data_IF_244048609729
#
_entry.id   IF_244048609729
#
_cell.length_a   1.000
_cell.length_b   1.000
_cell.length_c   1.000
_cell.angle_alpha   90.00
_cell.angle_beta   90.00
_cell.angle_gamma   90.00
#
_symmetry.space_group_name_H-M   'P 1'
#
loop_
_entity.id
_entity.type
_entity.pdbx_description
1 polymer ?
#
# COMPACT_ATOMS: atom_id res chain seq x y z
N UNK A 1 7.04 -12.92 7.98
CA UNK A 1 8.01 -11.76 7.41
C UNK A 1 8.54 -10.82 8.67
N UNK A 2 8.07 -10.71 9.89
CA UNK A 2 9.03 -10.07 11.12
C UNK A 2 10.35 -10.84 11.34
N UNK A 3 10.24 -11.71 11.43
CA UNK A 3 11.81 -12.23 11.46
C UNK A 3 13.02 -12.26 10.32
N UNK A 4 12.16 -12.12 8.80
CA UNK A 4 13.06 -12.25 7.93
C UNK A 4 13.51 -10.85 7.65
N UNK A 5 12.80 -9.50 8.22
CA UNK A 5 13.03 -8.43 7.98
C UNK A 5 14.26 -8.35 8.92
N UNK A 6 14.08 -8.66 10.32
CA UNK A 6 15.13 -8.55 11.39
C UNK A 6 16.38 -9.09 10.85
N UNK A 7 16.54 -10.48 10.67
CA UNK A 7 17.47 -10.81 9.75
C UNK A 7 18.24 -10.04 8.64
N UNK A 8 17.78 -9.85 7.80
CA UNK A 8 18.08 -8.73 6.89
C UNK A 8 18.70 -7.41 7.59
N UNK A 9 18.06 -7.08 8.52
CA UNK A 9 18.55 -5.50 9.27
C UNK A 9 19.80 -6.25 10.00
N UNK A 10 19.66 -7.24 10.69
CA UNK A 10 20.81 -7.72 11.45
C UNK A 10 21.94 -7.54 10.15
N UNK A 11 21.87 -8.47 9.02
CA UNK A 11 22.74 -8.70 8.30
C UNK A 11 23.34 -7.21 7.26
N UNK A 12 23.00 -5.91 7.39
CA UNK A 12 23.09 -4.68 6.88
C UNK A 12 23.54 -4.15 8.55
N UNK A 13 24.06 -4.73 9.47
CA UNK A 13 24.11 -3.77 10.96
C UNK A 13 23.24 -2.57 11.34
N UNK A 14 22.27 -2.42 10.57
CA UNK A 14 21.18 -2.14 11.22
C UNK A 14 20.88 -1.97 12.64
N UNK A 15 20.73 -1.23 13.59
CA UNK A 15 20.41 -1.22 15.33
C UNK A 15 18.62 -1.22 14.84
N UNK A 16 17.99 -2.64 15.32
CA UNK A 16 16.39 -2.64 15.12
C UNK A 16 16.22 -2.61 16.65
N UNK A 17 14.86 -2.20 16.59
CA UNK A 17 14.03 -2.44 18.17
C UNK A 17 12.33 -2.64 17.63
N UNK A 18 11.71 -3.89 17.85
CA UNK A 18 10.24 -4.39 17.82
C UNK A 18 9.25 -3.37 18.74
N UNK A 19 8.01 -2.74 17.98
CA UNK A 19 7.07 -2.82 18.46
C UNK A 19 5.81 -3.77 18.16
N UNK A 20 5.63 -4.37 19.61
CA UNK A 20 4.38 -5.59 19.24
C UNK A 20 3.09 -4.65 20.04
N UNK A 21 1.83 -4.85 19.31
CA UNK A 21 0.55 -4.45 19.94
C UNK A 21 0.20 -5.88 19.55
N UNK A 22 -1.69 -5.60 20.38
CA UNK A 22 -2.51 -6.20 20.74
C UNK A 22 -3.14 -6.06 19.42
N UNK A 23 -3.97 -6.90 18.83
CA UNK A 23 -4.21 -6.92 17.35
C UNK A 23 -5.39 -6.23 17.76
N UNK A 24 -6.02 -4.97 16.95
CA UNK A 24 -7.05 -4.44 17.42
C UNK A 24 -8.82 -4.96 17.47
N UNK A 25 -9.19 -4.78 17.91
CA UNK A 25 -10.55 -5.53 17.38
C UNK A 25 -11.11 -5.32 16.49
N UNK A 26 -11.74 -6.16 15.65
CA UNK A 26 -12.88 -5.65 14.41
C UNK A 26 -13.79 -4.82 14.44
N UNK A 27 -13.49 -3.66 13.35
CA UNK A 27 -14.43 -2.69 13.71
C UNK A 27 -15.44 -3.49 12.09
N UNK A 28 -16.77 -3.44 12.30
CA UNK A 28 -17.85 -4.17 11.98
C UNK A 28 -17.46 -5.50 11.64
N UNK A 29 -18.48 -6.41 11.11
CA UNK A 29 -18.35 -7.92 10.32
C UNK A 29 -17.53 -7.79 9.17
N UNK A 30 -17.09 -6.96 8.86
CA UNK A 30 -15.77 -6.90 7.68
C UNK A 30 -14.64 -8.04 8.09
N UNK A 31 -14.58 -9.14 7.60
CA UNK A 31 -13.49 -10.06 7.79
C UNK A 31 -11.47 -9.48 6.96
N UNK A 32 -12.13 -8.23 6.42
CA UNK A 32 -10.67 -7.37 5.57
C UNK A 32 -10.18 -6.57 6.62
N UNK A 33 -9.06 -6.96 7.23
CA UNK A 33 -8.37 -5.74 7.83
C UNK A 33 -7.63 -5.08 7.11
N UNK A 34 -6.90 -5.18 5.87
CA UNK A 34 -6.36 -4.70 4.88
C UNK A 34 -6.35 -3.36 4.34
N UNK A 35 -7.15 -2.84 4.27
CA UNK A 35 -8.00 -1.53 3.86
C UNK A 35 -8.75 -0.57 4.90
N UNK A 36 -8.58 -1.35 6.44
CA UNK A 36 -9.21 -0.24 6.95
C UNK A 36 -8.22 0.92 7.56
N UNK A 37 -8.53 1.84 8.12
CA UNK A 37 -7.94 2.96 8.84
C UNK A 37 -7.11 1.82 10.40
N UNK A 38 -5.95 1.83 10.09
CA UNK A 38 -5.38 0.81 11.50
C UNK A 38 -5.42 2.35 12.76
N UNK A 39 -6.08 1.40 13.80
CA UNK A 39 -6.13 2.18 14.92
C UNK A 39 -5.17 1.70 16.12
N UNK A 40 -4.15 0.68 15.82
CA UNK A 40 -3.32 0.34 16.56
C UNK A 40 -2.41 0.86 17.47
N UNK A 41 -2.01 2.20 16.74
CA UNK A 41 -1.19 2.94 17.69
C UNK A 41 -1.65 4.39 17.67
N UNK A 42 -3.34 3.90 17.81
CA UNK A 42 -3.86 5.30 18.27
C UNK A 42 -3.56 5.81 19.81
N UNK A 43 -3.61 6.80 20.53
CA UNK A 43 -3.45 7.03 21.29
C UNK A 43 -2.04 6.81 22.74
N UNK A 44 -1.29 6.07 21.33
CA UNK A 44 0.15 5.49 22.35
C UNK A 44 1.51 6.75 21.76
N UNK A 45 1.58 7.62 22.42
CA UNK A 45 2.13 8.76 22.47
C UNK A 45 3.59 8.19 22.26
N UNK A 46 3.99 7.85 23.23
CA UNK A 46 5.56 6.84 23.08
C UNK A 46 5.64 6.12 22.16
N UNK A 47 4.78 5.23 21.15
CA UNK A 47 5.20 4.27 20.14
C UNK A 47 5.27 5.46 19.27
N UNK A 48 4.21 6.44 18.56
CA UNK A 48 4.41 6.97 17.91
C UNK A 48 5.64 8.51 17.76
N UNK A 49 6.14 8.83 18.70
CA UNK A 49 7.24 9.26 18.70
C UNK A 49 8.64 8.17 18.65
N UNK A 50 8.59 6.83 19.24
CA UNK A 50 9.17 6.26 18.71
C UNK A 50 9.85 5.87 17.18
N UNK A 51 8.57 5.57 16.70
CA UNK A 51 8.57 5.62 15.38
C UNK A 51 9.04 6.60 14.41
N UNK A 52 8.71 8.06 14.88
CA UNK A 52 8.83 8.99 14.48
C UNK A 52 10.42 9.81 14.29
N UNK A 53 11.23 9.12 15.29
CA UNK A 53 12.97 9.37 15.63
C UNK A 53 13.48 8.30 14.64
N UNK A 54 13.04 6.91 14.23
CA UNK A 54 13.68 5.88 13.74
C UNK A 54 13.58 6.61 12.26
N UNK A 55 14.90 6.41 11.22
CA UNK A 55 15.16 6.46 10.21
C UNK A 55 14.62 5.68 9.22
N UNK A 56 13.88 4.50 9.58
CA UNK A 56 13.31 3.02 8.77
C UNK A 56 12.48 2.96 9.79
N UNK A 57 10.85 2.45 9.45
CA UNK A 57 10.02 1.72 10.27
C UNK A 57 9.87 0.88 9.01
N UNK A 58 9.92 -0.68 9.29
CA UNK A 58 9.16 -1.57 8.38
C UNK A 58 8.02 -1.85 9.30
N UNK A 59 6.94 -1.87 8.60
CA UNK A 59 5.65 -1.89 8.91
C UNK A 59 5.14 -3.58 8.38
N UNK A 60 5.01 -4.43 9.34
CA UNK A 60 4.45 -6.02 9.36
C UNK A 60 3.23 -6.34 9.67
N UNK A 61 1.99 -5.24 10.13
CA UNK A 61 1.46 -5.58 10.83
C UNK A 61 0.46 -5.94 9.91
N UNK A 62 -0.64 -6.39 9.78
CA UNK A 62 -2.09 -6.84 8.69
C UNK A 62 -2.80 -5.39 8.46
N UNK A 63 -2.91 -4.63 9.68
CA UNK A 63 -3.81 -4.11 9.33
C UNK A 63 -2.83 -2.47 9.01
N UNK A 64 -1.81 -2.59 8.46
CA UNK A 64 -0.90 -1.45 7.95
C UNK A 64 -0.73 -0.17 8.52
N UNK A 65 0.00 0.02 8.94
CA UNK A 65 0.26 1.98 9.48
C UNK A 65 0.37 3.15 8.01
N UNK A 66 0.07 2.35 7.25
CA UNK A 66 -0.40 3.47 5.54
C UNK A 66 -1.49 3.98 6.10
N UNK A 67 -2.68 3.45 6.61
CA UNK A 67 -4.19 4.24 6.75
C UNK A 67 -4.18 4.28 8.24
N UNK A 68 -3.22 4.57 9.25
CA UNK A 68 -3.06 5.11 10.25
C UNK A 68 -3.26 6.77 9.75
N UNK A 69 -4.17 7.39 11.32
CA UNK A 69 -4.34 9.09 11.50
C UNK A 69 -2.82 9.70 11.85
N UNK A 70 -2.13 8.52 12.63
CA UNK A 70 -0.97 8.95 13.14
C UNK A 70 0.60 9.07 12.00
N UNK A 71 0.19 8.18 11.11
CA UNK A 71 1.49 8.32 9.72
C UNK A 71 1.57 9.27 9.48
N UNK A 72 1.01 10.59 8.99
CA UNK A 72 1.40 12.07 9.02
C UNK A 72 2.47 12.15 9.92
N UNK A 73 2.36 12.14 10.95
CA UNK A 73 3.32 12.98 12.56
C UNK A 73 4.74 12.05 12.02
N UNK A 74 4.23 10.35 11.96
CA UNK A 74 6.02 9.60 11.72
C UNK A 74 6.67 9.88 10.86
N UNK A 75 6.28 10.88 9.49
CA UNK A 75 6.61 10.76 8.57
C UNK A 75 6.80 12.63 8.50
N UNK A 76 6.92 13.17 9.42
CA UNK A 76 7.12 14.08 9.06
C UNK A 76 8.50 14.67 10.37
N UNK A 77 8.87 13.36 11.00
CA UNK A 77 9.66 13.19 11.47
C UNK A 77 11.40 12.52 11.32
N UNK A 78 10.45 12.57 9.65
CA UNK A 78 11.68 12.12 8.71
C UNK A 78 11.82 10.46 8.73
N UNK A 79 11.06 9.48 9.34
CA UNK A 79 11.20 8.48 9.05
C UNK A 79 10.47 7.97 7.86
N UNK A 80 11.25 7.06 6.99
CA UNK A 80 10.80 6.24 6.13
C UNK A 80 9.68 5.46 6.11
N UNK A 81 8.40 4.89 5.78
CA UNK A 81 7.47 3.47 6.19
C UNK A 81 8.34 2.67 5.10
N UNK A 82 7.97 1.66 5.29
CA UNK A 82 7.83 0.94 4.33
C UNK A 82 7.24 -0.58 4.97
N UNK A 83 6.38 -0.71 4.22
CA UNK A 83 4.79 -1.60 4.61
C UNK A 83 5.47 -2.94 3.79
N UNK A 84 5.57 -3.81 4.44
CA UNK A 84 5.64 -5.51 3.79
C UNK A 84 4.10 -6.13 4.15
N UNK A 85 3.66 -6.26 3.32
CA UNK A 85 2.24 -6.63 2.66
C UNK A 85 2.22 -8.04 3.46
N UNK A 86 0.87 -8.71 4.17
CA UNK A 86 0.48 -9.85 4.81
C UNK A 86 0.73 -11.21 4.12
N UNK A 87 1.03 -10.99 2.86
CA UNK A 87 1.70 -11.96 1.67
C UNK A 87 2.28 -13.42 2.20
N UNK A 88 2.18 -14.05 1.44
CA UNK A 88 2.64 -15.78 1.97
C UNK A 88 4.64 -15.22 0.99
N UNK A 89 5.37 -15.58 2.14
CA UNK A 89 6.70 -15.38 1.84
C UNK A 89 7.02 -15.28 0.20
N UNK A 90 6.70 -16.63 -0.47
CA UNK A 90 6.43 -17.08 -1.79
C UNK A 90 6.27 -15.97 -2.66
N UNK A 91 4.97 -15.06 -2.45
CA UNK A 91 4.74 -14.15 -3.35
C UNK A 91 5.56 -13.12 -3.03
N UNK A 92 5.88 -12.57 -2.06
CA UNK A 92 7.01 -11.89 -1.94
C UNK A 92 8.42 -11.79 -2.53
N UNK A 93 9.17 -13.21 -2.94
CA UNK A 93 10.06 -14.04 -3.04
C UNK A 93 9.57 -13.36 -4.80
N UNK A 94 8.80 -13.65 -5.33
CA UNK A 94 8.66 -13.80 -6.37
C UNK A 94 8.70 -12.39 -7.06
N UNK A 95 7.65 -11.36 -6.38
CA UNK A 95 7.40 -10.05 -6.52
C UNK A 95 8.84 -8.85 -6.30
N UNK A 96 9.85 -9.51 -5.94
CA UNK A 96 10.58 -8.77 -5.68
C UNK A 96 11.13 -7.26 -6.27
N UNK A 97 11.13 -6.18 -5.55
CA UNK A 97 11.46 -4.85 -6.09
C UNK A 97 12.62 -4.76 -6.88
N UNK A 98 12.99 -4.70 -7.75
CA UNK A 98 14.08 -4.13 -8.91
C UNK A 98 14.70 -2.92 -9.08
N UNK A 99 15.78 -2.58 -9.20
CA UNK A 99 16.22 -1.44 -9.81
C UNK A 99 15.18 -0.79 -11.19
N UNK A 100 15.13 -2.08 -11.78
CA UNK A 100 14.84 -2.04 -13.07
C UNK A 100 13.29 -2.02 -13.36
N UNK A 101 12.81 -2.36 -12.19
CA UNK A 101 11.18 -2.16 -12.13
C UNK A 101 10.99 -0.70 -12.30
N UNK A 102 11.66 0.44 -11.32
CA UNK A 102 11.45 1.50 -11.25
C UNK A 102 11.03 2.34 -12.60
N UNK A 103 11.88 2.59 -13.15
CA UNK A 103 11.66 3.60 -14.49
C UNK A 103 10.40 3.24 -15.47
N UNK A 104 9.98 1.85 -15.23
CA UNK A 104 8.56 1.11 -15.90
C UNK A 104 7.62 1.77 -14.83
N UNK A 105 7.38 1.54 -13.66
CA UNK A 105 6.39 1.88 -13.01
C UNK A 105 6.65 3.74 -13.32
N UNK A 106 7.64 4.24 -13.31
CA UNK A 106 7.30 5.89 -13.22
C UNK A 106 6.55 6.04 -14.48
N UNK A 107 6.73 5.33 -15.89
CA UNK A 107 6.42 5.55 -16.69
C UNK A 107 4.72 5.20 -17.20
N UNK A 108 5.04 4.35 -16.03
CA UNK A 108 3.21 3.70 -16.19
C UNK A 108 2.41 4.97 -15.17
N UNK A 109 2.76 5.42 -14.06
CA UNK A 109 2.47 6.87 -13.64
C UNK A 109 2.46 7.78 -14.29
N UNK A 110 3.60 7.90 -15.61
CA UNK A 110 3.53 9.28 -15.98
C UNK A 110 2.23 8.84 -17.31
N UNK A 111 2.00 8.01 -17.74
CA UNK A 111 0.83 7.59 -18.37
C UNK A 111 -0.60 7.54 -17.99
N UNK A 112 -0.66 7.04 -16.73
CA UNK A 112 -1.79 7.11 -16.21
C UNK A 112 -1.88 8.79 -15.49
N UNK A 113 -0.97 9.23 -15.55
CA UNK A 113 -1.35 10.65 -15.15
C UNK A 113 -1.51 11.38 -16.00
N UNK A 114 -1.29 11.41 -17.28
CA UNK A 114 -1.60 11.70 -18.05
C UNK A 114 -3.07 11.68 -19.17
N UNK A 115 -3.49 10.68 -18.86
CA UNK A 115 -4.69 10.34 -19.39
C UNK A 115 -5.78 10.92 -18.35
N UNK A 116 -6.96 11.53 -19.47
CA UNK A 116 -8.08 11.88 -18.91
C UNK A 116 -9.42 10.83 -18.89
N UNK A 117 -8.99 9.43 -19.80
CA UNK A 117 -9.91 8.37 -19.69
C UNK A 117 -9.23 7.06 -19.54
N UNK A 118 -9.70 6.13 -19.23
CA UNK A 118 -9.59 4.54 -18.86
C UNK A 118 -10.45 3.88 -19.12
N UNK A 119 -10.67 2.58 -20.11
CA UNK A 119 -11.23 1.85 -20.41
C UNK A 119 -11.15 0.14 -20.20
N UNK A 120 -11.77 -0.32 -19.59
CA UNK A 120 -11.22 -2.18 -19.21
C UNK A 120 -12.46 -3.06 -19.68
N UNK A 121 -11.93 -3.32 -21.03
CA UNK A 121 -12.79 -4.53 -20.94
C UNK A 121 -11.98 -6.33 -21.33
N UNK A 122 -13.09 -6.94 -21.66
CA UNK A 122 -12.64 -8.68 -21.41
C UNK A 122 -13.70 -9.47 -21.81
N UNK A 123 -13.18 -10.30 -22.60
CA UNK A 123 -14.41 -11.51 -23.15
C UNK A 123 -15.46 -12.08 -22.48
N UNK A 124 -15.07 -11.96 -21.05
CA UNK A 124 -16.24 -12.24 -19.98
C UNK A 124 -17.03 -11.30 -19.75
N UNK A 125 -17.06 -10.15 -20.73
CA UNK A 125 -17.86 -9.31 -20.62
C UNK A 125 -17.97 -7.79 -19.83
N UNK A 126 -16.66 -7.63 -19.53
CA UNK A 126 -16.08 -6.83 -18.46
C UNK A 126 -16.10 -5.33 -19.29
N UNK A 127 -17.13 -4.15 -18.90
CA UNK A 127 -16.91 -2.96 -19.70
C UNK A 127 -16.86 -2.09 -18.92
N UNK A 128 -15.99 -1.39 -18.52
CA UNK A 128 -15.71 -0.49 -17.79
C UNK A 128 -15.09 0.74 -18.02
N UNK A 129 -15.94 2.21 -17.68
CA UNK A 129 -15.34 3.34 -18.49
C UNK A 129 -14.84 4.09 -17.04
N UNK A 130 -13.71 4.73 -16.94
CA UNK A 130 -12.97 5.77 -15.89
C UNK A 130 -13.03 6.74 -16.24
N UNK A 131 -13.14 8.09 -15.73
CA UNK A 131 -13.07 9.35 -16.07
C UNK A 131 -11.99 9.42 -14.79
N UNK A 132 -10.54 9.81 -15.72
CA UNK A 132 -9.52 10.34 -14.76
C UNK A 132 -9.02 11.35 -14.71
N UNK A 133 -9.59 12.43 -15.14
CA UNK A 133 -9.69 14.01 -14.72
C UNK A 133 -9.63 14.51 -13.01
N UNK A 134 -8.80 14.80 -12.99
CA UNK A 134 -8.25 15.68 -11.30
C UNK A 134 -7.88 14.17 -10.68
N UNK A 135 -8.01 13.41 -11.16
CA UNK A 135 -7.52 11.91 -10.32
C UNK A 135 -6.24 11.89 -10.58
N UNK A 136 -5.28 12.18 -9.39
CA UNK A 136 -3.47 12.24 -9.22
C UNK A 136 -3.30 10.68 -9.41
N UNK A 137 -2.42 10.43 -10.33
CA UNK A 137 -1.81 8.88 -10.41
C UNK A 137 -0.71 8.76 -9.31
N UNK A 138 -0.66 7.76 -8.66
CA UNK A 138 0.35 7.68 -7.50
C UNK A 138 1.40 5.97 -8.16
N UNK A 139 2.28 5.89 -7.52
CA UNK A 139 3.06 4.45 -8.14
C UNK A 139 4.01 4.21 -6.72
N UNK A 140 3.64 2.81 -6.83
CA UNK A 140 5.31 2.25 -5.58
C UNK A 140 5.96 0.91 -6.31
N UNK A 141 7.39 2.08 -6.45
CA UNK A 141 8.27 0.82 -7.01
C UNK A 141 9.27 -0.07 -6.35
N UNK A 142 8.18 -0.16 -4.94
CA UNK A 142 9.29 -0.85 -4.09
C UNK A 142 10.82 -0.51 -2.91
N UNK A 143 10.70 1.19 -3.21
CA UNK A 143 11.67 1.68 -3.06
C UNK A 143 11.13 2.60 -2.02
N UNK A 144 11.75 3.02 -0.81
CA UNK A 144 11.68 4.38 0.41
C UNK A 144 12.93 4.83 0.28
N UNK A 145 13.60 5.37 -0.73
CA UNK A 145 14.33 6.00 -0.73
C UNK A 145 14.43 7.31 0.23
N UNK A 146 13.62 8.16 0.01
CA UNK A 146 13.48 9.86 0.69
C UNK A 146 12.78 9.63 2.18
N UNK A 147 13.65 10.50 3.19
CA UNK A 147 12.76 10.67 4.39
C UNK A 147 11.40 10.94 4.28
N UNK A 148 10.50 10.75 5.02
CA UNK A 148 8.95 11.18 5.05
C UNK A 148 8.61 10.44 4.05
N UNK A 149 8.86 9.31 3.60
CA UNK A 149 8.15 8.60 2.06
C UNK A 149 7.54 7.52 2.76
N UNK A 150 6.66 6.55 1.97
CA UNK A 150 6.16 5.11 2.28
C UNK A 150 6.18 4.68 0.97
N UNK A 151 6.87 3.16 1.05
CA UNK A 151 6.77 2.63 -0.02
C UNK A 151 6.14 1.04 0.85
N UNK A 152 6.07 0.19 -0.48
CA UNK A 152 5.62 -1.09 0.53
C UNK A 152 6.06 -2.54 -0.66
N UNK A 153 5.92 -3.51 -0.35
CA UNK A 153 6.31 -5.04 -0.76
C UNK A 153 5.10 -5.52 -0.78
N UNK A 154 4.40 -6.17 -1.83
CA UNK A 154 4.62 -6.40 -3.51
C UNK A 154 4.52 -4.67 -4.00
N UNK A 155 6.07 -4.78 -4.99
CA UNK A 155 6.06 -3.97 -5.87
C UNK A 155 5.33 -3.53 -7.09
N UNK A 156 5.52 -2.77 -7.93
CA UNK A 156 4.88 -2.36 -9.69
C UNK A 156 3.43 -1.82 -9.46
N UNK A 157 2.76 -1.74 -8.69
CA UNK A 157 1.79 -0.90 -8.27
C UNK A 157 1.80 0.71 -8.67
N UNK A 158 0.72 0.73 -9.92
CA UNK A 158 0.84 2.16 -10.20
C UNK A 158 -1.29 2.29 -9.79
N UNK A 159 -1.48 3.35 -9.72
CA UNK A 159 -3.07 3.44 -9.21
C UNK A 159 -3.52 4.90 -9.06
N UNK A 160 -5.05 5.48 -9.50
CA UNK A 160 -5.33 6.44 -8.70
C UNK A 160 -7.05 6.17 -8.22
N UNK A 161 -7.16 7.46 -7.83
CA UNK A 161 -8.65 7.19 -7.22
C UNK A 161 -9.15 8.55 -7.83
N UNK A 162 -10.31 7.68 -8.58
CA UNK A 162 -11.21 8.82 -9.10
C UNK A 162 -12.18 9.27 -8.36
N UNK A 163 -12.72 10.75 -8.58
CA UNK A 163 -13.67 10.95 -7.71
C UNK A 163 -14.66 10.26 -7.78
N UNK A 164 -15.99 10.31 -7.07
CA UNK A 164 -16.97 9.83 -6.64
C UNK A 164 -18.02 9.74 -8.21
N UNK A 165 -18.67 8.96 -8.52
CA UNK A 165 -19.49 8.70 -9.67
C UNK A 165 -18.79 8.80 -11.19
N UNK A 166 -17.26 9.10 -11.06
CA UNK A 166 -16.18 9.36 -12.24
C UNK A 166 -16.03 7.47 -12.70
N UNK A 167 -17.23 6.84 -12.31
CA UNK A 167 -16.70 5.44 -12.57
C UNK A 167 -18.13 4.75 -13.56
N UNK A 168 -17.93 4.36 -14.82
CA UNK A 168 -19.34 3.57 -14.76
C UNK A 168 -19.05 2.62 -16.03
N UNK A 169 -20.13 1.25 -15.59
CA UNK A 169 -20.07 -0.18 -16.40
C UNK A 169 -20.30 -1.36 -15.52
N UNK A 170 -19.63 -2.17 -15.68
CA UNK A 170 -19.64 -3.51 -15.47
C UNK A 170 -18.26 -3.82 -15.28
N UNK A 171 -18.20 -4.51 -13.98
CA UNK A 171 -17.32 -5.85 -14.04
C UNK A 171 -17.52 -6.94 -13.59
N UNK A 172 -16.80 -8.22 -14.80
CA UNK A 172 -17.21 -9.19 -14.47
C UNK A 172 -15.96 -9.70 -13.75
N UNK A 173 -16.29 -10.62 -12.72
CA UNK A 173 -15.57 -11.48 -12.16
C UNK A 173 -15.46 -12.68 -12.88
N UNK A 174 -14.69 -13.69 -12.07
CA UNK A 174 -14.41 -15.02 -12.19
C UNK A 174 -15.56 -15.95 -12.45
N UNK A 175 -16.20 -16.98 -13.07
CA UNK A 175 -17.42 -17.93 -12.70
C UNK A 175 -17.44 -18.20 -11.09
N UNK A 176 -18.82 -17.98 -10.68
CA UNK A 176 -19.12 -17.99 -9.05
C UNK A 176 -19.06 -16.41 -8.11
N UNK A 177 -17.92 -15.55 -8.86
CA UNK A 177 -18.30 -14.60 -8.03
C UNK A 177 -19.02 -13.65 -8.67
N UNK A 178 -18.96 -12.04 -8.00
CA UNK A 178 -20.20 -11.65 -7.93
C UNK A 178 -19.81 -10.53 -9.05
N UNK A 179 -21.12 -10.14 -10.00
CA UNK A 179 -20.66 -8.93 -10.77
C UNK A 179 -20.88 -7.65 -9.75
N UNK A 180 -20.25 -6.90 -10.69
CA UNK A 180 -19.82 -5.29 -9.85
C UNK A 180 -21.08 -4.06 -11.09
N UNK A 181 -21.63 -3.59 -10.65
CA UNK A 181 -22.06 -2.64 -11.58
C UNK A 181 -22.11 -1.32 -10.78
N UNK A 182 -21.11 -0.28 -11.68
CA UNK A 182 -21.15 1.21 -11.33
C UNK A 182 -22.30 2.34 -12.35
N UNK A 183 -22.66 2.85 -11.45
CA UNK A 183 -23.92 4.12 -11.94
C UNK A 183 -23.13 5.46 -11.65
#
# INVERSE_FOLDING_TARGET
NVQLAELALHELGARAFHVRLPTPALVDNIPVRSTGASTAIGGLEPVIKALAAAHTVIDCTVEGLLHSPELPHILRGGARLFMISNEHPEVLERLQPTTALRPRVDEAKRRLGAASRMTVTSDAGTDLMVDLQGAPARAAPGFVDQPGKVGYWPAGLVLCFPARGKVQGTVVLAPGDVNLTFK
#
